data_IF_079383981700
#
_entry.id   IF_079383981700
#
_cell.length_a   1.000
_cell.length_b   1.000
_cell.length_c   1.000
_cell.angle_alpha   90.00
_cell.angle_beta   90.00
_cell.angle_gamma   90.00
#
_symmetry.space_group_name_H-M   'P 1'
#
loop_
_entity.id
_entity.type
_entity.pdbx_description
1 polymer ?
#
# COMPACT_ATOMS: atom_id res chain seq x y z
N UNK A 1 21.38 -13.24 -13.98
CA UNK A 1 20.89 -12.38 -12.38
C UNK A 1 20.74 -13.75 -11.73
N UNK A 2 21.80 -13.72 -10.96
CA UNK A 2 21.17 -15.04 -9.53
C UNK A 2 20.59 -14.27 -8.78
N UNK A 3 19.19 -14.17 -8.68
CA UNK A 3 18.34 -13.52 -7.56
C UNK A 3 18.67 -14.49 -6.35
N UNK A 4 19.56 -13.58 -5.13
CA UNK A 4 19.38 -14.26 -3.62
C UNK A 4 18.60 -15.01 -3.33
N UNK A 5 18.28 -15.76 -3.37
CA UNK A 5 17.08 -16.39 -2.73
C UNK A 5 16.67 -15.71 -1.29
N UNK A 6 17.25 -15.04 -1.00
CA UNK A 6 16.82 -14.52 0.73
C UNK A 6 16.06 -13.11 0.30
N UNK A 7 16.53 -12.21 -0.86
CA UNK A 7 15.77 -11.25 -1.17
C UNK A 7 14.29 -11.60 -1.88
N UNK A 8 14.43 -12.44 -2.74
CA UNK A 8 12.98 -12.75 -3.03
C UNK A 8 12.20 -13.13 -1.98
N UNK A 9 12.38 -13.82 -0.98
CA UNK A 9 11.54 -14.24 -0.08
C UNK A 9 11.13 -13.05 1.33
N UNK A 10 12.24 -11.71 1.14
CA UNK A 10 11.44 -10.41 1.56
C UNK A 10 10.48 -9.99 0.87
N UNK A 11 10.34 -9.42 -0.28
CA UNK A 11 9.36 -9.16 -1.12
C UNK A 11 8.30 -10.09 -1.32
N UNK A 12 8.20 -11.29 -1.05
CA UNK A 12 7.17 -11.73 -0.91
C UNK A 12 6.27 -11.65 0.52
N UNK A 13 7.19 -12.31 1.15
CA UNK A 13 6.74 -11.91 2.51
C UNK A 13 5.78 -10.12 2.61
N UNK A 14 6.62 -8.67 2.62
CA UNK A 14 5.94 -7.72 2.45
C UNK A 14 4.91 -7.87 1.54
N UNK A 15 4.62 -8.41 0.27
CA UNK A 15 3.69 -8.03 -0.38
C UNK A 15 2.59 -9.07 0.12
N UNK A 16 2.66 -9.92 0.81
CA UNK A 16 1.51 -10.55 1.71
C UNK A 16 1.29 -10.49 2.78
N UNK A 17 2.20 -9.19 3.82
CA UNK A 17 2.16 -8.51 4.75
C UNK A 17 1.00 -7.82 3.96
N UNK A 18 1.20 -6.69 2.84
CA UNK A 18 0.08 -5.71 2.40
C UNK A 18 -1.25 -6.47 1.82
N UNK A 19 -0.87 -7.01 0.98
CA UNK A 19 -2.28 -7.87 0.72
C UNK A 19 -3.30 -8.05 1.74
N UNK A 20 -2.49 -9.51 3.12
CA UNK A 20 -3.67 -9.62 4.08
C UNK A 20 -3.95 -8.93 5.43
N UNK A 21 -3.50 -7.76 5.64
CA UNK A 21 -3.48 -7.01 6.59
C UNK A 21 -4.29 -5.39 6.28
N UNK A 22 -5.19 -4.98 7.08
CA UNK A 22 -5.75 -4.02 7.19
C UNK A 22 -4.51 -2.65 7.94
N UNK A 23 -4.85 -1.65 7.38
CA UNK A 23 -3.56 -0.27 7.71
C UNK A 23 -3.12 -0.35 8.90
N UNK A 24 -4.45 -0.45 10.07
CA UNK A 24 -3.96 -0.45 11.39
C UNK A 24 -2.63 -1.19 11.62
N UNK A 25 -3.28 -2.18 10.82
CA UNK A 25 -1.69 -4.00 11.48
C UNK A 25 -1.03 -4.10 10.65
N UNK A 26 -0.56 -2.99 9.72
CA UNK A 26 0.31 -2.99 8.69
C UNK A 26 1.63 -2.28 9.75
N UNK A 27 1.64 -1.52 10.22
CA UNK A 27 2.63 -1.16 11.49
C UNK A 27 3.49 -1.82 12.10
N UNK A 28 2.40 -2.56 12.97
CA UNK A 28 2.99 -3.78 13.84
C UNK A 28 3.59 -4.98 13.33
N UNK A 29 2.67 -5.39 11.97
CA UNK A 29 3.65 -6.37 10.72
C UNK A 29 5.48 -5.94 10.28
N UNK A 30 5.37 -4.57 9.95
CA UNK A 30 6.48 -3.83 9.42
C UNK A 30 7.27 -3.89 10.75
N UNK A 31 7.21 -3.19 12.06
CA UNK A 31 7.63 -3.67 13.43
C UNK A 31 8.34 -5.26 13.55
N UNK A 32 7.06 -6.14 13.25
CA UNK A 32 7.77 -7.33 13.94
C UNK A 32 8.67 -8.43 12.72
N UNK A 33 9.36 -7.15 11.43
CA UNK A 33 9.66 -8.24 10.65
C UNK A 33 11.31 -7.68 10.54
N UNK A 34 12.70 -8.23 10.94
CA UNK A 34 13.57 -8.09 11.71
C UNK A 34 14.29 -7.44 10.34
N UNK A 35 14.29 -8.11 8.81
CA UNK A 35 14.41 -7.37 7.49
C UNK A 35 14.68 -6.26 7.58
N UNK A 36 13.31 -5.52 7.97
CA UNK A 36 12.67 -4.28 7.43
C UNK A 36 13.69 -3.14 8.76
N UNK A 37 13.40 -3.63 9.98
CA UNK A 37 14.31 -3.03 11.02
C UNK A 37 15.37 -2.61 11.07
N UNK A 38 16.45 -3.65 10.01
CA UNK A 38 18.13 -3.33 10.14
C UNK A 38 18.03 -2.85 8.46
N UNK A 39 17.54 -2.46 7.84
CA UNK A 39 17.43 -1.42 6.32
C UNK A 39 16.84 -0.74 6.21
N UNK A 40 17.59 0.32 5.66
CA UNK A 40 17.32 2.02 5.50
C UNK A 40 16.30 1.68 4.20
N UNK A 41 16.63 1.17 2.81
CA UNK A 41 15.66 0.90 2.40
C UNK A 41 14.49 0.43 2.21
N UNK A 42 14.49 -0.87 2.97
CA UNK A 42 13.33 -1.69 3.10
C UNK A 42 11.90 -1.03 4.07
N UNK A 43 12.92 0.10 5.28
CA UNK A 43 12.17 0.80 6.07
C UNK A 43 11.19 1.89 5.10
N UNK A 44 11.65 2.40 4.29
CA UNK A 44 11.34 3.50 3.08
C UNK A 44 10.27 2.70 2.05
N UNK A 45 10.30 1.30 1.54
CA UNK A 45 9.55 1.01 0.96
C UNK A 45 8.10 0.44 1.95
N UNK A 46 8.96 -0.22 3.21
CA UNK A 46 7.56 -0.24 3.97
C UNK A 46 6.59 1.03 4.60
N UNK A 47 7.28 1.88 4.61
CA UNK A 47 6.10 3.57 4.79
C UNK A 47 5.52 3.82 3.63
N UNK A 48 6.25 3.52 2.56
CA UNK A 48 5.25 3.96 0.99
C UNK A 48 4.03 3.08 1.03
N UNK A 49 4.42 1.55 1.23
CA UNK A 49 3.04 0.71 1.52
C UNK A 49 2.33 1.07 2.60
N UNK A 50 2.56 1.41 3.64
CA UNK A 50 1.65 2.40 4.42
C UNK A 50 0.70 3.03 4.02
N UNK A 51 1.36 4.27 3.28
CA UNK A 51 0.87 5.44 2.33
C UNK A 51 -0.18 4.78 1.59
N UNK A 52 0.54 3.52 0.69
CA UNK A 52 -0.51 3.61 -0.66
C UNK A 52 -1.56 3.08 -0.15
N UNK A 53 -1.48 1.80 1.36
CA UNK A 53 -3.05 1.27 1.43
C UNK A 53 -3.87 2.03 2.34
N UNK A 54 -3.15 3.32 3.48
CA UNK A 54 -4.29 4.27 3.42
C UNK A 54 -4.53 5.06 2.72
N UNK A 55 -4.27 5.80 1.44
CA UNK A 55 -4.69 6.31 0.12
C UNK A 55 -6.04 5.29 -0.13
N UNK A 56 -5.69 3.81 -0.90
CA UNK A 56 -6.93 2.94 -1.00
C UNK A 56 -7.84 3.24 -0.07
N UNK A 57 -8.17 3.06 1.11
CA UNK A 57 -8.84 2.85 2.14
C UNK A 57 -9.78 4.07 2.24
N UNK A 58 -8.68 5.19 2.08
CA UNK A 58 -9.52 6.86 2.08
C UNK A 58 -10.18 7.37 0.57
N UNK A 59 -9.73 6.40 -0.86
CA UNK A 59 -10.80 6.22 -1.65
C UNK A 59 -12.07 5.50 -1.82
N UNK A 60 -11.46 4.45 -1.11
CA UNK A 60 -13.07 3.50 -1.14
C UNK A 60 -14.23 4.28 0.12
N UNK A 61 -13.95 4.76 1.04
CA UNK A 61 -14.60 5.96 1.90
C UNK A 61 -14.66 6.69 0.91
N UNK A 62 -14.56 7.85 -0.03
CA UNK A 62 -14.83 8.76 -0.69
C UNK A 62 -15.86 8.41 -1.69
N UNK A 63 -16.23 7.08 -2.39
CA UNK A 63 -16.85 6.27 -3.28
C UNK A 63 -18.20 6.64 -3.38
N UNK A 64 -18.86 7.32 -2.08
CA UNK A 64 -20.38 7.70 -1.93
C UNK A 64 -20.64 9.03 -2.24
N UNK A 65 -20.03 9.32 -3.39
CA UNK A 65 -20.22 10.81 -4.07
C UNK A 65 -20.56 10.48 -5.69
N UNK A 66 -22.55 10.72 -6.00
CA UNK A 66 -22.31 10.31 -7.51
C UNK A 66 -21.97 11.72 -8.01
N UNK A 67 -21.10 11.66 -8.65
CA UNK A 67 -20.29 12.47 -10.16
C UNK A 67 -21.65 12.51 -10.75
N UNK A 68 -22.55 13.13 -10.49
CA UNK A 68 -23.69 13.14 -11.66
C UNK A 68 -23.20 14.51 -12.97
N UNK A 69 -22.21 14.40 -13.60
CA UNK A 69 -21.97 14.95 -14.64
C UNK A 69 -23.19 15.90 -15.27
N UNK A 70 -23.66 16.71 -14.66
CA UNK A 70 -25.20 17.44 -15.15
C UNK A 70 -24.28 18.84 -16.65
N UNK A 71 -24.48 17.45 -17.51
CA UNK A 71 -23.51 18.64 -18.87
C UNK A 71 -24.86 18.91 -19.40
N UNK A 72 -24.99 20.45 -19.04
CA UNK A 72 -25.53 21.32 -20.03
C UNK A 72 -25.16 21.65 -21.12
N UNK A 73 -25.98 21.30 -22.31
CA UNK A 73 -25.59 21.92 -23.43
C UNK A 73 -26.39 23.13 -23.79
N UNK A 74 -25.35 24.24 -23.73
CA UNK A 74 -25.69 25.08 -24.15
C UNK A 74 -25.52 25.26 -25.83
N UNK A 75 -26.83 25.14 -26.74
CA UNK A 75 -26.37 25.44 -28.21
C UNK A 75 -26.05 26.31 -28.56
N UNK A 76 -25.53 26.64 -29.82
CA UNK A 76 -26.31 27.93 -30.41
C UNK A 76 -26.84 27.92 -31.20
#
# INVERSE_FOLDING_TARGET
>A
MVFDKSIANLALRLANIFTSLTPERLDAAFQNTREIQHSKADKVVAMEMMHVKSYEEAYKLNSIGPTTVRIFHVSP
#
